data_IF_696388409289
#
_entry.id   IF_696388409289
#
_cell.length_a   1.000
_cell.length_b   1.000
_cell.length_c   1.000
_cell.angle_alpha   90.00
_cell.angle_beta   90.00
_cell.angle_gamma   90.00
#
_symmetry.space_group_name_H-M   'P 1'
#
loop_
_entity.id
_entity.type
_entity.pdbx_description
1 polymer ?
#
# COMPACT_ATOMS: atom_id res chain seq x y z
N UNK A 1 -24.36 -7.34 -25.73
CA UNK A 1 -23.96 -6.48 -25.36
C UNK A 1 -24.59 -5.65 -24.14
N UNK A 2 -23.88 -4.62 -24.40
CA UNK A 2 -24.24 -3.81 -22.33
C UNK A 2 -25.17 -2.63 -22.57
N UNK A 3 -25.35 -2.30 -23.54
CA UNK A 3 -25.65 -1.17 -24.12
C UNK A 3 -25.25 0.22 -23.32
N UNK A 4 -26.35 1.29 -22.82
CA UNK A 4 -25.42 2.04 -22.09
C UNK A 4 -25.12 2.25 -20.52
N UNK A 5 -25.07 0.81 -19.93
CA UNK A 5 -24.44 1.11 -18.94
C UNK A 5 -23.01 1.15 -18.31
N UNK A 6 -22.24 0.92 -19.77
CA UNK A 6 -21.05 1.55 -19.10
C UNK A 6 -20.64 3.08 -18.95
N UNK A 7 -21.50 3.78 -20.04
CA UNK A 7 -21.23 5.08 -19.25
C UNK A 7 -21.92 5.73 -18.30
N UNK A 8 -23.41 4.82 -17.88
CA UNK A 8 -23.77 4.85 -16.30
C UNK A 8 -22.80 4.76 -15.25
N UNK A 9 -22.28 3.57 -15.02
CA UNK A 9 -21.19 3.48 -14.63
C UNK A 9 -20.45 4.54 -14.48
N UNK A 10 -19.72 4.89 -15.44
CA UNK A 10 -18.47 6.18 -15.23
C UNK A 10 -19.37 7.63 -15.09
N UNK A 11 -20.76 8.29 -15.40
CA UNK A 11 -21.27 9.07 -14.38
C UNK A 11 -21.55 8.54 -13.32
N UNK A 12 -21.74 7.96 -12.69
CA UNK A 12 -21.61 7.29 -10.91
C UNK A 12 -20.08 7.44 -10.25
N UNK A 13 -19.21 7.20 -11.39
CA UNK A 13 -17.88 7.00 -10.42
C UNK A 13 -17.90 8.47 -10.36
N UNK A 14 -18.16 9.94 -11.64
CA UNK A 14 -17.45 10.97 -11.71
C UNK A 14 -18.53 11.45 -10.51
N UNK A 15 -20.03 11.55 -10.82
CA UNK A 15 -20.70 12.02 -9.56
C UNK A 15 -20.17 11.91 -8.12
N UNK A 16 -19.95 10.32 -7.62
CA UNK A 16 -19.85 10.08 -6.21
C UNK A 16 -18.31 9.43 -6.53
N UNK A 17 -17.08 9.72 -6.68
CA UNK A 17 -15.45 9.61 -6.65
C UNK A 17 -15.37 8.12 -5.22
N UNK A 18 -14.60 7.74 -4.85
CA UNK A 18 -14.23 6.99 -3.34
C UNK A 18 -12.88 7.83 -3.26
N UNK A 19 -13.16 8.52 -2.17
CA UNK A 19 -12.01 9.48 -2.21
C UNK A 19 -11.70 9.61 -0.66
N UNK A 20 -10.09 10.23 -0.35
CA UNK A 20 -9.89 10.49 1.65
C UNK A 20 -9.76 11.56 1.29
N UNK A 21 -10.25 12.30 0.83
CA UNK A 21 -10.71 13.68 0.32
C UNK A 21 -10.46 14.77 1.69
N UNK A 22 -10.87 13.76 2.67
CA UNK A 22 -11.17 14.40 4.20
C UNK A 22 -9.86 14.32 4.90
N UNK A 23 -8.79 13.73 4.80
CA UNK A 23 -7.90 13.71 4.93
C UNK A 23 -6.30 14.86 4.27
N UNK A 24 -5.58 15.52 4.98
CA UNK A 24 -4.48 16.13 4.67
C UNK A 24 -3.62 15.28 4.65
N UNK A 25 -2.37 15.57 3.26
CA UNK A 25 -1.23 15.12 3.64
C UNK A 25 -0.89 13.76 2.70
N UNK A 26 0.25 12.68 3.57
CA UNK A 26 0.65 11.68 2.89
C UNK A 26 -0.49 10.75 3.22
N UNK A 27 -0.87 10.40 2.16
CA UNK A 27 -2.52 9.05 1.94
C UNK A 27 -1.61 8.19 1.37
N UNK A 28 -2.66 6.78 1.36
CA UNK A 28 -2.39 5.73 0.57
C UNK A 28 -2.80 6.75 -1.07
N UNK A 29 -3.73 7.18 -0.99
CA UNK A 29 -4.73 7.60 -2.23
C UNK A 29 -3.68 8.27 -3.60
N UNK A 30 -2.48 9.70 -2.28
CA UNK A 30 -1.83 9.69 -2.91
C UNK A 30 -0.63 9.22 -3.86
N UNK A 31 -0.39 8.37 -2.53
CA UNK A 31 1.11 7.17 -3.58
C UNK A 31 0.79 6.84 -4.74
N UNK A 32 -0.91 5.98 -5.15
CA UNK A 32 -1.62 5.09 -5.56
C UNK A 32 -1.70 6.23 -6.69
N UNK A 33 -2.43 7.51 -6.58
CA UNK A 33 -2.44 8.50 -7.82
C UNK A 33 -1.10 9.18 -8.34
N UNK A 34 -0.40 9.38 -7.43
CA UNK A 34 1.13 9.45 -8.30
C UNK A 34 1.37 8.46 -9.16
N UNK A 35 1.15 7.36 -9.18
CA UNK A 35 1.73 6.35 -9.99
C UNK A 35 0.61 6.13 -11.43
N UNK A 36 -0.24 6.11 -11.17
CA UNK A 36 -1.59 6.95 -12.11
C UNK A 36 -1.47 7.72 -13.04
N UNK A 37 -0.73 8.67 -12.52
CA UNK A 37 -0.18 9.98 -13.16
C UNK A 37 1.12 9.90 -13.97
N UNK A 38 2.22 9.12 -13.49
CA UNK A 38 3.55 9.09 -13.98
C UNK A 38 3.70 7.96 -14.67
N UNK A 39 3.18 6.46 -14.47
CA UNK A 39 3.38 5.57 -15.22
C UNK A 39 2.53 4.96 -16.38
N UNK A 40 2.66 4.62 -17.34
CA UNK A 40 1.51 4.53 -18.52
C UNK A 40 1.62 2.46 -18.31
N UNK A 41 0.72 2.13 -18.14
CA UNK A 41 0.57 0.38 -18.03
C UNK A 41 1.93 -0.05 -17.05
N UNK A 42 2.30 0.14 -15.86
CA UNK A 42 2.89 -0.69 -14.84
C UNK A 42 2.17 -1.36 -14.41
N UNK A 43 2.88 -2.54 -13.98
CA UNK A 43 2.41 -3.53 -13.54
C UNK A 43 2.42 -3.47 -11.94
N UNK A 44 1.47 -3.85 -11.00
CA UNK A 44 1.29 -3.24 -9.54
C UNK A 44 0.68 -4.72 -9.32
N UNK A 45 1.63 -5.44 -8.16
CA UNK A 45 1.44 -6.44 -7.15
C UNK A 45 0.87 -5.88 -6.20
N UNK A 46 0.14 -6.26 -5.08
CA UNK A 46 -0.26 -6.25 -3.73
C UNK A 46 -0.09 -7.46 -3.13
N UNK A 47 0.61 -6.63 -1.38
CA UNK A 47 0.24 -7.74 -0.43
C UNK A 47 -0.97 -8.14 0.05
N UNK A 48 -1.07 -8.50 1.17
CA UNK A 48 -2.65 -8.52 1.75
C UNK A 48 -3.29 -7.33 3.20
N UNK A 49 -3.74 -7.11 3.05
CA UNK A 49 -4.41 -5.64 4.09
C UNK A 49 -5.26 -4.63 3.61
N UNK A 50 -4.74 -3.70 3.93
CA UNK A 50 -5.36 -2.43 3.86
C UNK A 50 -4.91 -1.76 2.48
N UNK A 51 -3.42 -2.38 2.43
CA UNK A 51 -2.95 -1.58 1.27
C UNK A 51 -3.29 -2.57 -0.34
N UNK A 52 -3.98 -3.97 0.07
CA UNK A 52 -4.70 -4.15 -1.43
C UNK A 52 -6.10 -3.87 -1.22
N UNK A 53 -6.70 -3.29 -0.45
CA UNK A 53 -8.04 -2.49 -0.55
C UNK A 53 -7.73 -1.09 -1.11
N UNK A 54 -6.98 -0.54 -0.78
CA UNK A 54 -6.97 1.27 -1.48
C UNK A 54 -6.20 0.92 -2.89
N UNK A 55 -4.80 -0.03 -3.02
CA UNK A 55 -4.72 -0.54 -4.51
C UNK A 55 -5.66 -0.50 -4.85
N UNK A 56 -6.49 -1.58 -4.62
CA UNK A 56 -7.91 -1.96 -5.48
C UNK A 56 -9.30 -0.90 -6.04
N UNK A 57 -9.00 0.39 -4.96
CA UNK A 57 -10.14 1.48 -4.88
C UNK A 57 -9.33 2.23 -5.85
N UNK A 58 -7.94 2.79 -5.55
CA UNK A 58 -7.15 4.00 -6.18
C UNK A 58 -6.84 3.81 -7.40
N UNK A 59 -5.95 2.31 -8.02
CA UNK A 59 -5.42 1.75 -8.93
C UNK A 59 -6.12 2.06 -10.29
N UNK A 60 -5.90 2.84 -11.56
CA UNK A 60 -6.62 3.00 -12.61
C UNK A 60 -5.75 1.88 -13.25
N UNK A 61 -6.44 0.46 -13.50
CA UNK A 61 -6.56 -0.39 -13.74
C UNK A 61 -6.98 -0.64 -15.79
N UNK A 62 -5.66 -0.10 -16.55
CA UNK A 62 -6.62 0.20 -18.32
C UNK A 62 -6.25 -1.34 -18.71
N UNK A 63 -5.57 -2.36 -18.35
CA UNK A 63 -5.18 -3.48 -19.19
C UNK A 63 -5.11 -4.55 -18.51
N UNK A 64 -5.16 -5.82 -18.97
CA UNK A 64 -4.81 -7.15 -18.53
C UNK A 64 -3.72 -7.41 -17.88
N UNK A 65 -3.55 -8.37 -16.84
CA UNK A 65 -2.55 -8.57 -15.36
C UNK A 65 -1.50 -7.42 -15.30
N UNK A 66 -2.27 -6.10 -15.53
CA UNK A 66 -1.28 -4.50 -14.52
C UNK A 66 -2.09 -4.66 -13.58
N UNK A 67 -2.85 -5.94 -12.42
CA UNK A 67 -2.86 -6.15 -11.06
C UNK A 67 -2.90 -7.21 -10.74
N UNK A 68 -1.53 -7.55 -9.60
CA UNK A 68 -1.57 -8.88 -9.12
C UNK A 68 -1.87 -8.73 -7.50
N UNK A 69 -2.85 -10.08 -7.40
CA UNK A 69 -3.02 -9.79 -5.90
C UNK A 69 -3.55 -11.17 -5.46
N UNK A 70 -3.22 -11.49 -4.55
CA UNK A 70 -3.87 -12.55 -3.65
C UNK A 70 -5.32 -12.69 -2.92
N UNK A 71 -6.34 -12.74 -3.81
CA UNK A 71 -7.83 -11.84 -3.78
C UNK A 71 -8.52 -13.08 -3.40
N UNK A 72 -7.98 -14.02 -3.33
CA UNK A 72 -8.98 -15.46 -2.97
C UNK A 72 -8.47 -16.00 -1.71
N UNK A 73 -7.31 -16.21 -1.53
CA UNK A 73 -6.81 -17.19 -0.26
C UNK A 73 -6.09 -15.87 0.68
N UNK A 74 -5.90 -14.55 -0.07
CA UNK A 74 -5.23 -14.02 1.11
C UNK A 74 -4.05 -13.93 1.09
N UNK A 75 -3.10 -14.27 1.04
CA UNK A 75 -1.52 -14.90 1.51
C UNK A 75 -0.64 -13.39 1.96
N UNK A 76 -0.72 -13.08 2.80
CA UNK A 76 0.07 -12.36 3.51
C UNK A 76 1.97 -12.89 3.14
N UNK A 77 2.97 -11.51 2.60
CA UNK A 77 3.81 -12.10 1.63
C UNK A 77 4.20 -12.07 0.31
N UNK A 78 2.79 -12.51 -0.18
CA UNK A 78 2.74 -12.32 -1.82
C UNK A 78 3.37 -11.29 -2.79
N UNK A 79 2.67 -10.31 -1.86
CA UNK A 79 3.40 -9.07 -2.99
C UNK A 79 4.94 -8.69 -3.32
N UNK A 80 5.48 -8.90 -3.08
CA UNK A 80 6.70 -8.77 -2.84
C UNK A 80 7.39 -9.64 -3.77
N UNK A 81 7.58 -11.33 -3.85
CA UNK A 81 7.93 -12.13 -4.66
C UNK A 81 7.10 -12.14 -6.13
N UNK A 82 5.50 -11.51 -5.60
CA UNK A 82 4.82 -11.93 -7.18
C UNK A 82 5.56 -10.20 -8.01
N UNK A 83 5.87 -9.08 -7.84
CA UNK A 83 6.53 -8.69 -8.20
C UNK A 83 8.35 -9.15 -8.66
N UNK A 84 8.70 -9.76 -8.06
CA UNK A 84 10.41 -10.11 -8.49
C UNK A 84 9.79 -11.48 -9.97
N UNK A 85 8.69 -12.00 -10.00
CA UNK A 85 8.41 -13.09 -10.69
C UNK A 85 8.01 -12.32 -12.11
N UNK A 86 7.08 -11.17 -12.08
CA UNK A 86 6.11 -9.83 -12.94
C UNK A 86 7.33 -9.08 -13.19
N UNK A 87 8.44 -9.02 -13.03
CA UNK A 87 9.66 -7.84 -13.53
C UNK A 87 10.56 -9.26 -14.62
N UNK A 88 11.05 -10.57 -14.00
CA UNK A 88 11.48 -11.24 -14.79
C UNK A 88 10.63 -11.22 -15.83
N UNK A 89 9.41 -11.68 -15.89
CA UNK A 89 8.77 -11.83 -16.88
C UNK A 89 8.25 -10.35 -17.92
N UNK A 90 8.65 -9.61 -17.42
CA UNK A 90 8.23 -8.11 -18.31
C UNK A 90 9.62 -7.47 -18.19
N UNK A 91 11.00 -7.46 -18.14
CA UNK A 91 12.27 -6.52 -18.49
C UNK A 91 11.97 -5.38 -18.55
N UNK A 92 11.36 -5.32 -19.50
CA UNK A 92 10.88 -3.62 -19.76
C UNK A 92 9.88 -2.57 -19.14
N UNK A 93 8.91 -3.53 -18.37
CA UNK A 93 7.84 -2.82 -17.63
C UNK A 93 8.34 -2.06 -16.00
N UNK A 94 7.66 -1.46 -16.15
CA UNK A 94 8.07 -0.87 -14.50
C UNK A 94 7.04 -1.82 -13.39
N UNK A 95 7.37 -2.42 -12.66
CA UNK A 95 7.09 -3.32 -11.65
C UNK A 95 6.50 -2.51 -10.43
N UNK A 96 5.74 -2.28 -9.65
CA UNK A 96 5.41 -2.10 -8.35
C UNK A 96 4.77 -2.56 -7.52
N UNK A 97 5.39 -2.92 -6.21
CA UNK A 97 4.90 -4.65 -5.12
C UNK A 97 4.29 -2.90 -4.22
N UNK A 98 3.16 -3.04 -4.25
CA UNK A 98 2.66 -2.22 -2.64
C UNK A 98 2.36 -3.16 -1.30
N UNK A 99 2.87 -3.26 -0.70
CA UNK A 99 3.07 -3.89 0.33
C UNK A 99 2.75 -2.83 1.68
N UNK A 100 2.12 -3.71 3.03
CA UNK A 100 2.06 -3.40 4.65
C UNK A 100 3.53 -3.59 4.64
N UNK A 101 3.49 -2.99 6.51
CA UNK A 101 4.59 -3.41 7.11
C UNK A 101 4.43 -4.42 7.63
N UNK A 102 3.48 -5.19 8.00
CA UNK A 102 3.15 -6.53 8.43
C UNK A 102 3.44 -7.30 7.25
N UNK A 103 3.04 -7.13 6.02
CA UNK A 103 3.15 -8.26 4.83
C UNK A 103 4.20 -8.40 4.29
N UNK A 104 5.15 -7.00 4.42
CA UNK A 104 6.41 -7.10 3.44
C UNK A 104 7.27 -8.02 4.41
N UNK A 105 7.35 -8.26 6.12
CA UNK A 105 8.47 -8.57 6.65
C UNK A 105 8.10 -10.32 6.50
N UNK A 106 6.94 -11.02 5.58
CA UNK A 106 6.85 -12.76 5.92
C UNK A 106 7.88 -13.12 5.07
N UNK A 107 8.43 -11.94 3.97
CA UNK A 107 9.28 -12.49 2.81
C UNK A 107 10.11 -11.45 2.33
N UNK A 108 10.82 -10.99 3.16
CA UNK A 108 11.54 -9.80 3.50
C UNK A 108 13.20 -10.35 2.84
N UNK A 109 13.35 -11.61 2.82
CA UNK A 109 14.90 -11.94 2.23
C UNK A 109 14.99 -12.34 0.71
N UNK A 110 13.30 -12.01 0.10
CA UNK A 110 13.49 -11.99 -1.59
C UNK A 110 14.43 -10.59 -2.21
N UNK A 111 14.54 -9.61 -0.98
CA UNK A 111 15.94 -8.82 -1.15
C UNK A 111 17.18 -9.42 -1.99
N UNK A 112 17.45 -10.57 -1.30
CA UNK A 112 18.28 -11.05 -1.68
C UNK A 112 18.18 -11.65 -3.13
N UNK A 113 17.15 -12.41 -3.42
CA UNK A 113 16.93 -12.48 -4.83
C UNK A 113 16.76 -11.42 -5.92
N UNK A 114 16.36 -10.27 -5.48
CA UNK A 114 15.66 -9.31 -6.35
C UNK A 114 17.59 -8.07 -6.61
N UNK A 115 18.29 -8.64 -5.45
CA UNK A 115 19.75 -7.91 -5.75
C UNK A 115 20.38 -8.62 -6.73
N UNK A 116 19.95 -10.32 -6.98
CA UNK A 116 20.92 -11.44 -7.29
C UNK A 116 20.48 -11.02 -8.72
N UNK A 117 19.54 -11.28 -8.86
CA UNK A 117 19.43 -11.05 -10.61
C UNK A 117 19.19 -9.57 -11.04
N UNK A 118 19.32 -8.54 -9.82
CA UNK A 118 19.24 -7.09 -10.39
C UNK A 118 17.63 -6.24 -11.11
N UNK A 119 17.12 -7.01 -10.11
CA UNK A 119 15.60 -6.75 -10.85
C UNK A 119 14.96 -5.14 -10.09
N UNK A 120 14.55 -4.12 -11.10
CA UNK A 120 14.36 -2.65 -10.89
C UNK A 120 13.10 -3.08 -10.12
N UNK A 121 12.69 -3.82 -9.38
CA UNK A 121 10.95 -3.46 -8.98
C UNK A 121 11.61 -2.07 -7.68
N UNK A 122 10.38 -1.44 -7.88
CA UNK A 122 10.06 -0.59 -6.58
C UNK A 122 8.97 -1.38 -5.59
N UNK A 123 9.76 -1.41 -4.57
CA UNK A 123 9.05 -1.86 -3.17
C UNK A 123 8.40 -0.77 -2.52
N UNK A 124 6.86 -0.69 -2.65
CA UNK A 124 5.87 0.66 -1.31
C UNK A 124 5.65 -0.13 -0.22
N UNK A 125 6.29 0.97 0.61
CA UNK A 125 5.49 -0.34 2.04
C UNK A 125 5.17 1.21 2.31
N UNK A 126 3.83 0.84 2.58
CA UNK A 126 2.12 1.17 2.89
C UNK A 126 2.84 1.09 4.68
N UNK A 127 3.35 2.12 5.67
CA UNK A 127 3.50 1.53 6.66
C UNK A 127 2.96 2.94 7.78
N UNK A 128 1.92 2.06 8.23
CA UNK A 128 0.97 2.45 9.29
C UNK A 128 1.23 2.26 11.09
N UNK A 129 2.34 1.28 11.27
CA UNK A 129 2.77 0.74 12.28
C UNK A 129 1.60 -0.42 12.74
N UNK A 130 0.90 -0.66 12.52
CA UNK A 130 -0.03 -1.88 11.90
C UNK A 130 -0.34 -3.22 11.33
N UNK A 131 -1.31 -4.32 11.91
CA UNK A 131 -1.84 -5.13 10.91
C UNK A 131 -3.28 -4.11 10.86
N UNK A 132 -2.87 -3.40 9.34
CA UNK A 132 -4.28 -2.51 9.71
C UNK A 132 -5.37 -2.69 9.41
N UNK A 133 -5.32 -4.15 8.62
CA UNK A 133 -7.16 -4.71 8.39
C UNK A 133 -7.48 -5.06 9.87
N UNK A 134 -6.99 -5.69 10.54
CA UNK A 134 -7.61 -6.48 11.53
C UNK A 134 -7.55 -5.35 12.86
N UNK A 135 -6.79 -4.11 12.90
CA UNK A 135 -6.67 -2.93 13.89
C UNK A 135 -8.38 -2.09 13.42
N UNK A 136 -8.69 -1.55 12.18
CA UNK A 136 -9.99 -1.74 11.61
C UNK A 136 -10.81 -2.21 11.94
N UNK A 137 -10.81 -3.67 11.92
CA UNK A 137 -11.83 -4.36 12.23
C UNK A 137 -12.51 -4.37 14.19
N UNK A 138 -10.99 -4.25 14.49
CA UNK A 138 -11.05 -4.10 16.05
C UNK A 138 -11.19 -2.45 16.62
N UNK A 139 -11.46 -1.53 15.64
CA UNK A 139 -12.02 0.07 15.82
C UNK A 139 -13.37 -0.24 15.22
N UNK A 140 -13.46 -0.56 14.47
CA UNK A 140 -15.03 -0.37 13.86
C UNK A 140 -16.28 -1.65 15.00
N UNK A 141 -15.55 -2.82 15.10
CA UNK A 141 -17.01 -3.67 15.81
C UNK A 141 -16.51 -4.17 17.16
N UNK A 142 -15.35 -3.51 17.61
CA UNK A 142 -14.82 -4.25 19.04
C UNK A 142 -14.48 -2.82 19.95
N UNK A 143 -14.90 -1.93 20.12
CA UNK A 143 -14.68 -0.30 20.72
C UNK A 143 -13.41 -0.30 20.61
N UNK A 144 -12.47 -0.13 20.03
CA UNK A 144 -11.06 0.15 20.21
C UNK A 144 -10.06 -1.04 20.89
N UNK A 145 -10.48 -2.39 21.05
CA UNK A 145 -9.56 -3.28 22.11
C UNK A 145 -8.69 -3.89 20.97
N UNK A 146 -7.84 -2.54 20.60
CA UNK A 146 -7.07 -3.47 19.82
C UNK A 146 -5.68 -4.67 20.50
N UNK A 147 -5.46 -5.68 20.33
CA UNK A 147 -5.09 -6.71 20.26
C UNK A 147 -3.94 -7.68 19.44
N UNK A 148 -2.85 -7.52 19.30
CA UNK A 148 -1.88 -8.26 18.75
C UNK A 148 -2.01 -7.61 16.77
N UNK A 149 -2.23 -6.51 17.34
CA UNK A 149 -2.30 -5.63 15.94
C UNK A 149 -1.06 -4.72 15.99
N UNK A 150 -0.48 -4.21 17.02
CA UNK A 150 0.53 -3.33 17.17
C UNK A 150 2.11 -3.74 16.54
N UNK A 151 3.10 -3.58 16.07
CA UNK A 151 3.62 -3.30 14.79
C UNK A 151 5.08 -2.60 15.80
N UNK A 152 4.46 -1.51 16.07
CA UNK A 152 5.30 -0.67 17.25
C UNK A 152 6.41 -1.36 17.94
N UNK A 153 7.17 -0.43 18.97
CA UNK A 153 8.32 -0.90 19.50
C UNK A 153 7.79 -0.65 21.48
N UNK A 154 6.81 0.63 20.72
CA UNK A 154 6.28 1.32 22.23
C UNK A 154 4.63 0.91 22.12
N UNK A 155 3.85 0.45 23.30
CA UNK A 155 2.41 0.42 22.90
C UNK A 155 1.65 1.78 23.54
N UNK A 156 2.80 2.35 24.54
CA UNK A 156 2.60 3.79 25.11
C UNK A 156 1.77 4.42 23.59
N UNK A 157 2.43 4.77 22.53
CA UNK A 157 2.34 5.36 21.40
C UNK A 157 1.48 5.10 20.49
N UNK A 158 0.26 4.63 20.64
CA UNK A 158 -0.57 3.78 20.31
C UNK A 158 -2.12 5.19 19.53
N UNK A 159 -1.68 5.93 20.61
CA UNK A 159 -3.14 6.57 21.15
C UNK A 159 -2.94 8.39 20.05
N UNK A 160 -1.40 8.44 20.18
CA UNK A 160 -1.03 9.76 20.09
C UNK A 160 -0.49 10.50 18.54
N UNK A 161 -0.41 9.07 18.03
CA UNK A 161 0.49 9.68 16.65
C UNK A 161 -0.40 10.53 15.66
N UNK A 162 -0.64 11.30 15.89
CA UNK A 162 0.12 12.70 14.91
C UNK A 162 0.80 12.67 13.87
N UNK A 163 1.15 12.65 12.61
CA UNK A 163 2.12 12.46 11.70
C UNK A 163 3.29 12.87 12.30
N UNK A 164 4.02 12.09 12.34
CA UNK A 164 5.45 12.43 13.36
C UNK A 164 6.52 12.91 12.32
N UNK A 165 6.75 14.24 13.26
CA UNK A 165 7.87 14.89 12.44
C UNK A 165 9.09 15.01 12.69
N UNK A 166 9.51 13.57 13.61
CA UNK A 166 10.64 12.98 14.37
C UNK A 166 11.10 12.04 13.57
N UNK A 167 12.62 12.40 13.41
CA UNK A 167 13.18 11.46 12.75
C UNK A 167 13.66 9.71 13.87
N UNK A 168 12.93 10.00 14.86
CA UNK A 168 13.13 8.74 15.88
C UNK A 168 11.88 7.73 15.47
N UNK A 169 12.10 7.01 14.56
CA UNK A 169 11.31 5.60 14.68
C UNK A 169 11.47 4.28 15.81
N UNK A 170 10.27 3.67 16.02
CA UNK A 170 10.43 3.03 16.98
C UNK A 170 9.54 2.17 16.19
N UNK A 171 9.98 1.81 15.00
CA UNK A 171 9.16 0.96 14.11
C UNK A 171 10.15 -0.38 14.28
N UNK A 172 10.00 -1.66 14.01
CA UNK A 172 11.09 -2.64 13.58
C UNK A 172 10.25 -3.67 13.00
N UNK A 173 10.96 -3.81 11.70
CA UNK A 173 12.43 -3.39 11.66
C UNK A 173 12.24 -1.70 10.82
N UNK A 174 13.58 -1.31 11.27
CA UNK A 174 13.79 -0.42 10.43
C UNK A 174 13.72 -0.63 8.85
N UNK A 175 13.00 -0.64 8.09
CA UNK A 175 12.69 -0.78 6.14
C UNK A 175 13.66 -0.19 5.60
N UNK A 176 14.16 0.86 5.75
CA UNK A 176 15.84 1.87 5.29
C UNK A 176 16.71 1.00 5.24
N UNK A 177 16.86 0.82 6.45
CA UNK A 177 18.28 0.25 6.58
C UNK A 177 18.76 -1.29 6.55
N UNK A 178 17.44 -2.19 6.50
CA UNK A 178 17.29 -3.45 6.03
C UNK A 178 17.23 -3.48 4.18
N UNK A 179 16.96 -2.30 3.66
CA UNK A 179 16.91 -2.51 2.45
C UNK A 179 18.56 -2.31 2.13
N UNK A 180 18.96 -1.30 2.84
CA UNK A 180 20.47 -1.35 2.11
C UNK A 180 21.33 -2.43 2.91
N UNK A 181 21.32 -3.12 3.91
CA UNK A 181 21.48 -3.90 4.23
C UNK A 181 22.04 -5.23 3.32
N UNK A 182 20.94 -5.12 2.31
CA UNK A 182 20.97 -6.04 1.23
C UNK A 182 21.44 -5.29 -0.20
N UNK A 183 22.08 -4.06 -0.06
CA UNK A 183 22.97 -3.54 -1.22
C UNK A 183 21.52 -2.74 -2.04
N UNK A 184 20.05 -2.85 -1.54
CA UNK A 184 19.37 -2.20 -2.22
C UNK A 184 19.17 -0.48 -2.25
N UNK A 185 18.62 -0.03 -2.88
CA UNK A 185 18.64 1.52 -2.41
C UNK A 185 16.82 1.66 -1.85
N UNK A 186 16.68 2.81 -0.68
CA UNK A 186 15.87 2.88 -0.17
C UNK A 186 15.93 4.26 0.10
N UNK A 187 14.61 4.92 0.54
CA UNK A 187 13.96 6.05 1.31
C UNK A 187 12.63 6.30 1.89
N UNK A 188 13.15 6.80 3.21
CA UNK A 188 11.82 7.39 4.17
C UNK A 188 11.30 8.45 3.39
N UNK A 189 10.28 7.95 3.20
CA UNK A 189 9.03 9.78 2.81
C UNK A 189 7.83 10.31 3.90
N UNK A 190 7.92 11.01 4.73
CA UNK A 190 6.69 11.14 5.72
C UNK A 190 5.76 12.14 4.94
N UNK A 191 6.58 13.39 4.07
CA UNK A 191 5.57 14.36 3.35
C UNK A 191 5.39 14.02 1.95
N UNK A 192 4.45 15.25 1.60
CA UNK A 192 3.79 14.57 0.07
C UNK A 192 4.78 15.31 -0.93
N UNK A 193 5.65 16.46 -0.41
CA UNK A 193 6.78 16.79 -1.29
C UNK A 193 7.67 16.01 -1.89
N UNK A 194 7.62 14.97 -0.74
CA UNK A 194 9.06 13.85 -1.14
C UNK A 194 9.05 12.90 -1.89
N UNK A 195 7.62 12.80 -2.39
CA UNK A 195 6.99 11.79 -2.93
C UNK A 195 7.83 11.63 -4.54
N UNK A 196 8.01 12.53 -5.01
CA UNK A 196 7.98 12.37 -6.27
C UNK A 196 9.69 12.72 -6.24
N UNK A 197 10.82 12.66 -5.33
CA UNK A 197 12.07 12.39 -4.94
C UNK A 197 12.28 10.94 -4.61
N UNK A 198 11.69 10.49 -4.42
CA UNK A 198 11.48 9.07 -3.77
C UNK A 198 10.89 7.95 -5.13
N UNK A 199 10.18 8.39 -6.09
CA UNK A 199 9.96 7.73 -7.58
C UNK A 199 11.27 8.02 -8.09
N UNK A 200 11.75 9.24 -8.28
CA UNK A 200 13.18 9.45 -9.05
C UNK A 200 14.08 8.84 -8.70
N UNK A 201 14.56 8.54 -7.51
CA UNK A 201 15.44 7.45 -7.11
C UNK A 201 15.26 6.10 -7.71
N UNK A 202 13.50 5.40 -7.47
CA UNK A 202 13.41 4.27 -7.86
C UNK A 202 13.81 4.08 -9.37
N UNK A 203 13.56 5.32 -10.28
CA UNK A 203 13.39 5.69 -11.70
C UNK A 203 15.25 5.15 -11.74
N UNK A 204 15.93 6.21 -11.12
CA UNK A 204 17.25 5.85 -11.42
C UNK A 204 18.22 4.90 -11.19
N UNK A 205 17.61 3.90 -10.28
CA UNK A 205 18.54 2.79 -9.60
C UNK A 205 18.18 1.69 -11.03
N UNK A 206 18.77 1.08 -11.19
CA UNK A 206 18.26 0.00 -12.33
C UNK A 206 18.98 -1.54 -12.03
N UNK A 207 20.60 -1.62 -10.48
CA UNK A 207 21.02 -2.69 -10.69
C UNK A 207 20.42 -3.25 -9.23
N UNK A 208 18.77 -3.50 -8.84
CA UNK A 208 18.53 -4.04 -7.68
C UNK A 208 17.17 -3.33 -7.84
N UNK A 209 16.52 -3.71 -6.48
CA UNK A 209 15.06 -2.88 -6.07
C UNK A 209 15.48 -1.41 -5.56
N UNK A 210 14.00 -0.83 -5.33
CA UNK A 210 14.46 0.59 -4.65
C UNK A 210 13.11 0.02 -3.25
N UNK A 211 13.20 0.66 -2.35
CA UNK A 211 12.23 0.59 -1.42
C UNK A 211 11.70 1.92 -0.86
N UNK A 212 10.71 2.46 -1.58
CA UNK A 212 10.15 3.59 -0.60
C UNK A 212 9.24 3.09 0.26
N UNK A 213 9.63 3.50 1.98
CA UNK A 213 8.42 3.54 2.66
C UNK A 213 7.81 5.05 3.44
N UNK A 214 6.66 4.90 3.02
CA UNK A 214 5.92 5.66 3.47
C UNK A 214 5.02 5.43 4.51
N UNK A 215 5.33 6.49 5.36
CA UNK A 215 4.79 6.80 6.67
C UNK A 215 3.28 7.40 6.70
N UNK A 216 2.23 6.26 6.69
CA UNK A 216 0.80 6.81 6.43
C UNK A 216 0.02 7.16 8.06
N UNK A 217 -0.89 7.68 8.16
CA UNK A 217 -2.11 7.94 9.40
C UNK A 217 -2.38 6.40 9.92
N UNK A 218 -2.39 6.30 11.03
CA UNK A 218 -2.00 4.81 11.72
C UNK A 218 -3.40 4.79 11.49
N UNK A 219 -4.68 5.37 12.28
CA UNK A 219 -5.86 5.14 12.30
C UNK A 219 -6.84 5.10 10.73
N UNK A 220 -6.34 5.50 9.67
CA UNK A 220 -6.86 5.52 7.87
C UNK A 220 -7.46 4.33 7.68
N UNK A 221 -8.59 4.24 7.67
CA UNK A 221 -9.48 3.53 7.19
C UNK A 221 -9.95 3.22 5.76
N UNK A 222 -9.90 2.00 5.53
CA UNK A 222 -10.30 1.74 4.06
C UNK A 222 -11.92 1.53 3.89
N UNK A 223 -12.76 2.93 3.45
CA UNK A 223 -14.23 3.13 3.12
C UNK A 223 -14.50 3.13 2.15
N UNK A 224 -15.52 3.12 1.57
CA UNK A 224 -16.82 2.56 1.85
C UNK A 224 -16.50 0.94 2.62
N UNK A 225 -17.07 0.53 2.86
CA UNK A 225 -16.64 -0.90 3.72
C UNK A 225 -18.60 -1.63 4.07
N UNK A 226 -18.27 -2.87 3.52
CA UNK A 226 -19.66 -4.01 3.93
C UNK A 226 -19.20 -4.61 5.10
N UNK A 227 -19.71 -4.65 6.30
CA UNK A 227 -19.71 -5.53 7.30
C UNK A 227 -19.45 -6.81 7.05
N UNK A 228 -19.36 -7.80 7.65
CA UNK A 228 -19.25 -9.76 7.31
C UNK A 228 -20.91 -9.97 7.84
N UNK A 229 -21.62 -10.29 6.67
CA UNK A 229 -23.11 -10.99 7.08
C UNK A 229 -24.36 -9.99 6.86
N UNK A 230 -23.91 -8.84 6.69
CA UNK A 230 -24.12 -7.93 5.98
C UNK A 230 -24.75 -7.46 4.70
N UNK A 231 -25.86 -6.58 4.04
CA UNK A 231 -26.61 -6.31 2.71
C UNK A 231 -25.37 -4.65 2.38
N UNK A 232 -25.22 -4.83 1.02
CA UNK A 232 -24.64 -3.74 0.52
C UNK A 232 -25.54 -2.38 0.74
N UNK A 233 -26.62 -2.34 1.25
CA UNK A 233 -27.33 -0.98 1.91
C UNK A 233 -26.68 -0.99 2.98
N UNK A 234 -26.39 -1.67 3.93
CA UNK A 234 -25.66 -1.56 5.37
C UNK A 234 -24.41 -0.65 5.07
N UNK A 235 -23.54 -0.65 4.11
CA UNK A 235 -22.43 -0.36 4.10
C UNK A 235 -22.17 0.75 4.43
N UNK A 236 -20.79 1.09 5.00
CA UNK A 236 -20.42 2.17 6.20
C UNK A 236 -19.77 2.94 5.15
N UNK A 237 -19.99 3.89 5.28
CA UNK A 237 -19.48 5.11 4.64
C UNK A 237 -18.73 6.09 4.72
N UNK A 238 -18.95 6.29 6.19
CA UNK A 238 -17.75 7.12 7.20
C UNK A 238 -17.51 6.43 8.45
N UNK A 239 -16.13 6.74 8.77
CA UNK A 239 -16.26 6.28 10.40
C UNK A 239 -17.32 6.97 11.47
N UNK A 240 -17.63 5.59 12.23
CA UNK A 240 -18.68 6.01 13.25
C UNK A 240 -17.50 6.86 14.51
N UNK A 241 -18.36 7.91 14.46
CA UNK A 241 -17.86 9.43 15.48
C UNK A 241 -17.36 8.53 17.05
#
# INVERSE_FOLDING_TARGET
DLGDWPKQLQQLKAERPVTQADQEGLTPQTVIEYINHHYEHPIVTTDVGQNQLWTTQFLDVKGQYQMLTSGGLGTMGYGFPAALGAQMGNPDKRVFAICGDGGVQMNIQEFATAMHYRLPVTLIVLNNGFLGNVRQWQQLFYDKRYACTNLMMDESSIVTRDIIDNDEFEYVPDFVKLAEAYGAKAMRITKVEDIEKGFQLADTFKNGPTLLEFIIPTELNVLPMVPAGKSLSDMLLKDKK
#
